data_IF_520483002184
#
_entry.id   IF_520483002184
#
_cell.length_a   1.000
_cell.length_b   1.000
_cell.length_c   1.000
_cell.angle_alpha   90.00
_cell.angle_beta   90.00
_cell.angle_gamma   90.00
#
_symmetry.space_group_name_H-M   'P 1'
#
loop_
_entity.id
_entity.type
_entity.pdbx_description
1 polymer ?
#
# COMPACT_ATOMS: atom_id res chain seq x y z
N UNK A 1 68.23 -25.27 64.06
CA UNK A 1 66.87 -25.30 63.11
C UNK A 1 65.82 -24.24 63.50
N UNK A 2 65.07 -23.84 64.41
CA UNK A 2 64.39 -23.16 64.59
C UNK A 2 65.14 -21.51 64.19
N UNK A 3 65.87 -21.23 64.06
CA UNK A 3 66.34 -19.78 63.35
C UNK A 3 66.60 -19.87 61.68
N UNK A 4 66.41 -21.40 60.98
CA UNK A 4 66.53 -21.52 59.65
C UNK A 4 65.07 -21.28 59.00
N UNK A 5 63.96 -21.83 60.25
CA UNK A 5 62.30 -21.74 59.75
C UNK A 5 61.92 -20.52 59.37
N UNK A 6 62.49 -19.58 60.54
CA UNK A 6 62.00 -18.23 60.58
C UNK A 6 62.26 -17.25 59.59
N UNK A 7 63.75 -17.54 59.47
CA UNK A 7 64.07 -16.91 57.63
C UNK A 7 63.71 -17.67 56.61
N UNK A 8 63.22 -18.33 56.75
CA UNK A 8 62.95 -19.35 55.45
C UNK A 8 61.38 -18.50 55.15
N UNK A 9 62.44 -17.98 53.79
CA UNK A 9 61.16 -17.53 52.86
C UNK A 9 60.82 -18.04 51.29
N UNK A 10 61.20 -19.66 51.56
CA UNK A 10 60.95 -20.92 50.67
C UNK A 10 59.31 -21.24 50.77
N UNK A 11 58.27 -19.86 51.61
CA UNK A 11 56.97 -20.19 50.79
C UNK A 11 56.41 -19.57 51.05
N UNK A 12 57.12 -18.24 51.41
CA UNK A 12 55.79 -16.68 51.29
C UNK A 12 55.48 -15.84 50.30
N UNK A 13 55.51 -16.10 49.39
CA UNK A 13 55.67 -15.61 47.88
C UNK A 13 55.54 -16.05 46.75
N UNK A 14 54.09 -17.03 46.85
CA UNK A 14 53.02 -17.85 45.59
C UNK A 14 52.06 -17.79 45.99
N UNK A 15 51.33 -17.32 46.85
CA UNK A 15 49.76 -16.56 46.80
C UNK A 15 49.95 -15.03 46.54
N UNK A 16 50.72 -14.58 46.10
CA UNK A 16 50.80 -13.16 45.46
C UNK A 16 50.13 -12.91 44.11
N UNK A 17 51.32 -13.69 43.14
CA UNK A 17 50.96 -13.55 41.67
C UNK A 17 49.71 -14.16 41.00
N UNK A 18 49.50 -15.49 41.48
CA UNK A 18 48.32 -16.09 41.14
C UNK A 18 47.03 -15.94 41.55
N UNK A 19 46.84 -14.97 42.52
CA UNK A 19 45.55 -14.10 43.18
C UNK A 19 45.20 -12.87 42.10
N UNK A 20 46.82 -12.31 42.04
CA UNK A 20 46.37 -11.41 41.38
C UNK A 20 46.13 -11.21 40.13
N UNK A 21 46.59 -12.44 39.20
CA UNK A 21 46.61 -12.75 38.00
C UNK A 21 44.85 -13.66 37.74
N UNK A 22 44.48 -14.10 38.75
CA UNK A 22 43.11 -14.48 38.73
C UNK A 22 42.23 -13.57 39.28
N UNK A 23 42.48 -12.45 39.90
CA UNK A 23 41.57 -11.23 39.39
C UNK A 23 41.76 -10.59 38.48
N UNK A 24 42.59 -10.08 37.79
CA UNK A 24 42.81 -9.81 36.28
C UNK A 24 41.77 -10.06 35.34
N UNK A 25 41.93 -11.74 35.43
CA UNK A 25 41.02 -12.21 34.57
C UNK A 25 39.57 -12.50 34.97
N UNK A 26 39.34 -12.39 36.16
CA UNK A 26 37.69 -12.27 36.45
C UNK A 26 37.27 -11.10 36.05
N UNK A 27 38.12 -9.90 36.36
CA UNK A 27 37.55 -8.73 35.75
C UNK A 27 37.13 -8.12 34.41
N UNK A 28 38.49 -9.23 33.40
CA UNK A 28 38.95 -9.33 32.34
C UNK A 28 37.25 -10.00 31.60
N UNK A 29 36.68 -11.29 32.27
CA UNK A 29 35.28 -11.68 31.86
C UNK A 29 34.30 -10.46 32.18
N UNK A 30 34.02 -10.25 33.60
CA UNK A 30 33.10 -9.41 33.63
C UNK A 30 33.43 -8.27 32.94
N UNK A 31 33.74 -7.73 32.43
CA UNK A 31 34.03 -6.45 31.54
C UNK A 31 33.13 -6.76 30.31
N UNK A 32 34.16 -8.24 29.73
CA UNK A 32 33.25 -8.80 28.43
C UNK A 32 32.12 -9.16 28.33
N UNK A 33 31.27 -9.80 29.89
CA UNK A 33 30.18 -10.06 29.65
C UNK A 33 29.24 -8.67 29.81
N UNK A 34 29.40 -7.56 30.33
CA UNK A 34 28.84 -6.10 30.47
C UNK A 34 28.68 -6.05 29.03
N UNK A 35 29.93 -5.59 28.02
CA UNK A 35 29.98 -5.02 26.83
C UNK A 35 29.17 -5.96 25.79
N UNK A 36 29.54 -7.43 26.06
CA UNK A 36 28.46 -8.16 25.32
C UNK A 36 27.14 -7.77 25.43
N UNK A 37 26.67 -7.59 26.31
CA UNK A 37 25.12 -7.69 26.79
C UNK A 37 24.90 -6.46 26.26
N UNK A 38 25.61 -5.19 26.66
CA UNK A 38 25.53 -3.50 25.63
C UNK A 38 25.51 -3.83 24.38
N UNK A 39 25.98 -4.43 23.79
CA UNK A 39 26.64 -4.49 22.05
C UNK A 39 25.16 -5.46 21.66
N UNK A 40 24.79 -6.50 22.13
CA UNK A 40 23.79 -7.61 21.90
C UNK A 40 22.47 -6.43 21.80
N UNK A 41 22.46 -5.48 23.24
CA UNK A 41 21.04 -4.54 23.25
C UNK A 41 20.97 -3.50 22.16
N UNK A 42 22.11 -3.05 21.95
CA UNK A 42 22.49 -1.98 20.40
C UNK A 42 22.22 -2.94 19.63
N UNK A 43 22.57 -3.90 19.12
CA UNK A 43 22.42 -4.69 17.72
C UNK A 43 20.82 -5.20 17.63
N UNK A 44 20.56 -5.91 18.89
CA UNK A 44 18.86 -5.70 18.83
C UNK A 44 17.91 -4.04 18.28
N UNK A 45 18.51 -3.08 19.07
CA UNK A 45 17.85 -1.89 19.05
C UNK A 45 17.73 -1.66 17.46
N UNK A 46 19.05 -1.60 16.82
CA UNK A 46 19.69 -0.84 15.50
C UNK A 46 18.60 -2.16 14.55
N UNK A 47 18.48 -3.39 14.61
CA UNK A 47 17.58 -4.02 13.89
C UNK A 47 16.73 -4.23 13.90
N UNK A 48 15.78 -3.39 15.31
CA UNK A 48 14.40 -3.42 15.02
C UNK A 48 13.88 -1.72 14.44
N UNK A 49 14.74 -0.65 14.94
CA UNK A 49 15.12 0.44 13.99
C UNK A 49 15.44 0.42 12.18
N UNK A 50 15.75 -0.38 11.79
CA UNK A 50 16.60 -0.53 10.45
C UNK A 50 15.04 -1.62 9.59
N UNK A 51 14.44 -2.59 10.58
CA UNK A 51 13.29 -3.42 9.84
C UNK A 51 11.70 -2.97 10.18
N UNK A 52 11.73 -1.98 11.29
CA UNK A 52 10.15 -1.84 11.58
C UNK A 52 10.14 -0.06 11.05
N UNK A 53 11.06 0.73 11.13
CA UNK A 53 10.70 2.12 11.08
C UNK A 53 11.56 2.97 10.07
N UNK A 54 12.80 2.41 9.57
CA UNK A 54 13.02 3.08 8.55
C UNK A 54 13.28 3.05 7.42
N UNK A 55 13.06 1.77 6.72
CA UNK A 55 12.35 0.80 5.67
C UNK A 55 11.44 1.19 5.11
N UNK A 56 10.06 0.48 6.11
CA UNK A 56 8.92 0.86 5.39
C UNK A 56 8.21 2.43 5.53
N UNK A 57 8.70 3.15 6.62
CA UNK A 57 8.64 4.66 6.24
C UNK A 57 9.40 5.54 4.75
N UNK A 58 10.77 4.37 4.73
CA UNK A 58 11.33 5.56 3.08
C UNK A 58 10.23 5.19 2.46
N UNK A 59 10.01 3.57 1.93
CA UNK A 59 9.43 3.80 0.36
C UNK A 59 7.44 3.97 0.66
N UNK A 60 7.15 4.21 1.87
CA UNK A 60 5.40 4.75 2.01
C UNK A 60 5.82 5.78 1.97
N UNK A 61 4.49 6.24 1.05
CA UNK A 61 4.48 7.74 0.41
C UNK A 61 2.88 8.21 1.04
N UNK A 62 3.10 9.43 1.67
CA UNK A 62 1.42 10.20 1.99
C UNK A 62 0.99 10.27 0.93
N UNK A 63 1.13 10.50 -0.60
CA UNK A 63 0.32 10.51 -1.50
C UNK A 63 0.76 9.49 -2.71
N UNK A 64 0.09 9.04 -3.89
CA UNK A 64 0.38 8.20 -4.61
C UNK A 64 -0.94 8.82 -5.77
N UNK A 65 -0.14 9.14 -7.32
CA UNK A 65 -0.57 9.48 -8.30
C UNK A 65 -0.10 8.64 -9.85
N UNK A 66 -1.29 7.78 -10.38
CA UNK A 66 -1.18 7.47 -11.52
C UNK A 66 -1.86 8.53 -12.58
N UNK A 67 -1.32 8.81 -13.98
CA UNK A 67 -2.13 9.57 -14.55
C UNK A 67 -1.82 8.86 -15.74
N UNK A 68 -1.48 7.40 -16.46
CA UNK A 68 -1.30 6.60 -17.05
C UNK A 68 -1.04 7.55 -18.41
N UNK A 69 -0.41 8.51 -18.72
CA UNK A 69 0.00 9.26 -20.05
C UNK A 69 1.37 8.62 -20.31
N UNK A 70 2.04 7.93 -19.55
CA UNK A 70 3.15 7.00 -19.63
C UNK A 70 3.58 5.90 -19.36
N UNK A 71 2.06 4.95 -19.56
CA UNK A 71 2.09 3.45 -19.55
C UNK A 71 1.45 3.36 -18.14
N UNK A 72 0.68 1.73 -17.80
CA UNK A 72 0.46 1.37 -16.51
C UNK A 72 1.54 1.23 -15.67
N UNK A 73 2.87 1.33 -15.55
CA UNK A 73 3.46 1.32 -14.17
C UNK A 73 3.57 -0.43 -13.36
N UNK A 74 3.28 -0.01 -12.15
CA UNK A 74 3.06 -0.67 -11.16
C UNK A 74 1.85 -1.56 -11.77
N UNK A 75 0.67 -1.00 -12.45
CA UNK A 75 -0.20 -2.08 -12.22
C UNK A 75 -0.17 -3.47 -12.75
N UNK A 76 -0.85 -4.67 -11.90
CA UNK A 76 -0.70 -5.70 -12.25
C UNK A 76 -1.95 -5.91 -13.27
N UNK A 77 -2.18 -6.63 -14.60
CA UNK A 77 -3.07 -6.60 -15.52
C UNK A 77 -3.10 -5.38 -16.27
N UNK A 78 -1.93 -4.64 -16.07
CA UNK A 78 -2.39 -3.22 -16.39
C UNK A 78 -1.91 -3.17 -17.96
N UNK A 79 -3.33 -2.68 -18.28
CA UNK A 79 -2.63 -1.77 -19.86
C UNK A 79 -3.49 -0.55 -20.46
N UNK A 80 -2.53 0.36 -21.33
CA UNK A 80 -3.08 1.78 -21.28
C UNK A 80 -3.22 2.03 -22.90
N UNK A 81 -4.32 2.91 -23.06
CA UNK A 81 -4.16 3.67 -24.09
C UNK A 81 -4.49 4.99 -23.97
N UNK A 82 -4.09 5.82 -25.03
CA UNK A 82 -4.05 6.98 -25.65
C UNK A 82 -4.87 7.66 -26.78
N UNK A 83 -5.21 6.73 -27.48
CA UNK A 83 -6.17 6.75 -28.71
C UNK A 83 -7.14 7.89 -29.19
N UNK A 84 -7.88 8.19 -27.71
CA UNK A 84 -8.90 9.17 -27.90
C UNK A 84 -8.29 10.17 -27.24
N UNK A 85 -8.24 10.78 -28.25
CA UNK A 85 -7.87 12.89 -27.58
C UNK A 85 -8.88 13.31 -26.08
N UNK A 86 -10.27 12.22 -26.00
CA UNK A 86 -11.08 13.16 -25.52
C UNK A 86 -11.09 12.59 -23.93
N UNK A 87 -10.01 11.24 -23.58
CA UNK A 87 -9.57 10.37 -22.59
C UNK A 87 -7.96 10.93 -22.11
N UNK A 88 -7.41 11.31 -23.04
CA UNK A 88 -5.56 11.09 -23.36
C UNK A 88 -5.16 9.86 -22.19
N UNK A 89 -4.16 9.57 -21.97
CA UNK A 89 -3.93 8.47 -21.42
C UNK A 89 -4.57 7.69 -20.18
N UNK A 90 -5.18 6.24 -20.39
CA UNK A 90 -6.18 5.50 -19.72
C UNK A 90 -5.50 4.17 -19.02
N UNK A 91 -5.54 3.96 -17.79
CA UNK A 91 -5.73 2.41 -17.38
C UNK A 91 -7.12 1.68 -18.40
N UNK A 92 -6.90 0.89 -19.38
CA UNK A 92 -8.03 0.34 -19.96
C UNK A 92 -7.24 0.38 -21.49
N UNK A 93 -8.80 0.47 -22.53
CA UNK A 93 -10.02 -0.08 -21.94
C UNK A 93 -10.17 -1.48 -21.86
N UNK A 94 -10.67 -2.23 -21.21
CA UNK A 94 -11.39 -3.50 -20.41
C UNK A 94 -11.98 -3.76 -20.30
N UNK A 95 -12.40 -5.08 -21.36
CA UNK A 95 -14.10 -5.78 -20.97
C UNK A 95 -14.55 -6.39 -20.14
N UNK A 96 -15.59 -7.84 -20.45
CA UNK A 96 -16.03 -7.96 -19.10
C UNK A 96 -14.59 -8.93 -18.49
N UNK A 97 -14.90 -9.00 -17.06
CA UNK A 97 -13.80 -9.57 -15.99
C UNK A 97 -14.57 -10.77 -15.64
N UNK A 98 -15.95 -11.12 -15.80
CA UNK A 98 -16.54 -12.02 -14.96
C UNK A 98 -17.05 -11.55 -13.61
N UNK A 99 -17.12 -9.87 -13.60
CA UNK A 99 -17.17 -9.84 -11.95
C UNK A 99 -15.80 -10.15 -10.97
N UNK A 100 -14.80 -10.30 -11.83
CA UNK A 100 -13.53 -10.32 -10.40
C UNK A 100 -12.58 -9.47 -10.89
N UNK A 101 -11.49 -9.25 -9.68
CA UNK A 101 -10.49 -8.18 -10.12
C UNK A 101 -9.71 -8.25 -11.74
N UNK A 102 -9.65 -7.40 -11.90
CA UNK A 102 -8.61 -7.52 -13.44
C UNK A 102 -7.28 -6.86 -13.23
N UNK A 103 -7.51 -5.98 -12.89
CA UNK A 103 -6.49 -4.71 -13.18
C UNK A 103 -6.05 -4.22 -11.22
N UNK A 104 -4.86 -4.51 -10.87
CA UNK A 104 -4.74 -4.02 -9.26
C UNK A 104 -3.47 -3.53 -8.62
N UNK A 105 -3.27 -2.48 -7.99
CA UNK A 105 -2.26 -2.20 -7.79
C UNK A 105 -1.82 -1.69 -6.11
N UNK A 106 -0.91 -2.26 -5.57
CA UNK A 106 -0.59 -2.36 -4.00
C UNK A 106 0.45 -0.98 -3.83
N UNK A 107 0.12 -0.33 -2.83
CA UNK A 107 0.15 0.75 -2.59
C UNK A 107 1.21 0.77 -1.12
N UNK A 108 2.30 1.21 -1.02
CA UNK A 108 2.70 1.23 0.41
C UNK A 108 2.14 2.20 0.93
N UNK A 109 1.39 2.76 2.34
CA UNK A 109 0.98 3.67 2.81
C UNK A 109 1.63 4.21 4.25
N UNK A 110 1.11 5.51 3.83
CA UNK A 110 2.21 5.89 5.65
C UNK A 110 1.53 6.34 6.65
N UNK A 111 2.55 5.45 7.68
CA UNK A 111 2.25 4.76 9.15
C UNK A 111 1.40 6.36 9.83
N UNK A 112 0.60 6.15 11.13
CA UNK A 112 0.29 7.48 11.81
C UNK A 112 -1.04 8.10 10.81
N UNK A 113 -1.48 7.44 9.46
CA UNK A 113 -2.52 8.00 9.35
C UNK A 113 -3.86 6.72 9.70
N UNK A 114 -4.98 7.17 10.10
CA UNK A 114 -6.14 6.26 10.11
C UNK A 114 -7.26 5.45 9.05
N UNK A 115 -6.72 6.82 8.05
CA UNK A 115 -7.54 6.30 6.88
C UNK A 115 -6.81 6.38 5.47
N UNK A 116 -7.53 5.99 4.41
CA UNK A 116 -6.76 6.26 3.03
C UNK A 116 -7.99 6.93 1.98
N UNK A 117 -7.84 7.86 1.31
CA UNK A 117 -8.50 8.38 0.60
C UNK A 117 -7.68 7.77 -1.13
N UNK A 118 -8.55 6.74 -1.88
CA UNK A 118 -8.50 6.49 -2.69
C UNK A 118 -9.43 7.49 -4.02
N UNK A 119 -9.06 8.16 -5.06
CA UNK A 119 -9.91 8.56 -6.62
C UNK A 119 -9.48 8.44 -7.60
N UNK A 120 -10.53 8.42 -8.47
CA UNK A 120 -10.08 8.15 -9.71
C UNK A 120 -10.89 8.86 -10.77
N UNK A 121 -11.03 8.67 -12.15
CA UNK A 121 -12.05 8.84 -13.03
C UNK A 121 -12.17 7.66 -13.68
N UNK A 122 -13.48 7.16 -13.80
CA UNK A 122 -13.98 6.15 -13.94
C UNK A 122 -14.78 6.63 -15.72
N UNK A 123 -14.26 5.60 -16.44
CA UNK A 123 -15.24 6.11 -18.07
C UNK A 123 -15.71 4.37 -18.49
N UNK A 124 -16.94 4.74 -18.68
CA UNK A 124 -17.65 3.67 -19.15
C UNK A 124 -18.09 4.33 -20.30
N UNK A 125 -17.72 3.07 -21.39
CA UNK A 125 -17.24 2.88 -22.74
C UNK A 125 -18.45 2.30 -23.40
N UNK A 126 -19.75 3.16 -24.66
CA UNK A 126 -20.45 2.26 -25.44
C UNK A 126 -21.54 2.10 -24.33
N UNK A 127 -22.25 0.78 -24.60
CA UNK A 127 -23.19 0.43 -24.48
C UNK A 127 -23.67 -0.47 -23.50
N UNK A 128 -23.11 -0.22 -22.08
CA UNK A 128 -23.62 -1.15 -21.15
C UNK A 128 -25.04 -1.26 -21.07
N UNK A 129 -25.49 -2.59 -20.55
CA UNK A 129 -26.66 -2.83 -20.86
C UNK A 129 -27.42 -3.36 -19.37
N UNK A 130 -26.95 -2.91 -18.07
CA UNK A 130 -27.31 -3.49 -16.64
C UNK A 130 -26.48 -4.26 -16.74
N UNK A 131 -24.99 -4.17 -16.70
CA UNK A 131 -23.47 -4.13 -16.28
C UNK A 131 -23.28 -3.40 -14.50
N UNK A 132 -22.11 -4.14 -13.94
CA UNK A 132 -21.42 -3.36 -12.98
C UNK A 132 -20.24 -3.15 -12.94
N UNK A 133 -19.59 -1.56 -12.90
CA UNK A 133 -18.28 -1.52 -12.64
C UNK A 133 -17.72 -1.68 -10.88
N UNK A 134 -17.14 -2.54 -11.00
CA UNK A 134 -16.67 -3.05 -9.29
C UNK A 134 -15.42 -2.56 -8.97
N UNK A 135 -15.29 -1.85 -7.70
CA UNK A 135 -13.70 -1.32 -7.07
C UNK A 135 -13.81 -2.55 -6.23
N UNK A 136 -12.08 -2.71 -6.29
CA UNK A 136 -11.46 -3.96 -5.39
C UNK A 136 -10.94 -3.19 -4.45
N UNK A 137 -10.84 -3.26 -2.93
CA UNK A 137 -9.80 -3.32 -1.53
C UNK A 137 -8.93 -4.25 -1.31
N UNK A 138 -7.57 -4.24 -1.38
CA UNK A 138 -7.21 -5.69 -0.77
C UNK A 138 -7.87 -7.05 -1.58
N UNK A 139 -8.14 -7.25 -2.51
CA UNK A 139 -9.02 -8.13 -3.31
C UNK A 139 -10.42 -8.37 -2.90
N UNK A 140 -10.84 -7.51 -2.15
CA UNK A 140 -12.39 -7.70 -1.85
C UNK A 140 -13.38 -6.75 -2.32
N UNK A 141 -14.12 -7.37 -3.11
CA UNK A 141 -15.53 -5.80 -3.85
C UNK A 141 -15.77 -4.92 -2.67
N UNK A 142 -15.52 -3.72 -2.53
CA UNK A 142 -16.03 -2.23 -2.05
C UNK A 142 -17.04 -1.90 -2.36
N UNK A 143 -16.97 -1.81 -3.67
CA UNK A 143 -18.04 -1.35 -4.61
C UNK A 143 -18.92 -2.14 -5.91
N UNK A 144 -20.08 -2.22 -6.07
CA UNK A 144 -20.63 -2.32 -7.60
C UNK A 144 -21.56 -1.11 -8.23
N UNK A 145 -21.09 -0.52 -9.35
CA UNK A 145 -22.01 0.42 -9.26
C UNK A 145 -22.76 -0.45 -10.86
N UNK A 146 -23.87 0.24 -10.95
CA UNK A 146 -24.53 -0.30 -12.34
C UNK A 146 -24.72 0.76 -13.04
N UNK A 147 -24.27 0.39 -14.55
CA UNK A 147 -24.35 1.55 -15.57
C UNK A 147 -25.22 0.82 -16.30
N UNK A 148 -26.12 1.39 -17.06
CA UNK A 148 -27.26 1.52 -18.59
C UNK A 148 -26.50 2.28 -19.18
N UNK A 149 -26.84 2.28 -21.03
CA UNK A 149 -26.73 3.33 -21.50
C UNK A 149 -26.96 4.39 -21.96
N UNK A 150 -28.05 4.31 -21.18
CA UNK A 150 -28.76 5.57 -21.40
C UNK A 150 -29.54 6.10 -20.05
N UNK A 151 -28.71 5.55 -18.99
CA UNK A 151 -29.14 6.76 -17.30
C UNK A 151 -27.21 5.99 -16.73
N UNK A 152 -27.41 7.24 -16.13
CA UNK A 152 -26.21 7.44 -15.43
C UNK A 152 -26.15 6.34 -14.15
N UNK A 153 -26.93 5.15 -14.14
CA UNK A 153 -27.03 4.53 -12.81
C UNK A 153 -27.12 5.45 -11.28
N UNK A 154 -27.41 4.81 -10.27
CA UNK A 154 -27.46 5.52 -8.96
C UNK A 154 -26.15 5.87 -8.67
N UNK A 155 -26.20 7.82 -8.58
CA UNK A 155 -24.97 8.29 -8.30
C UNK A 155 -24.94 8.88 -6.53
N UNK A 156 -24.07 9.28 -6.02
CA UNK A 156 -24.32 9.88 -4.94
C UNK A 156 -23.59 9.10 -3.87
N UNK A 157 -23.35 9.41 -2.51
CA UNK A 157 -22.13 8.76 -1.62
C UNK A 157 -23.15 7.93 -0.56
N UNK A 158 -22.54 6.76 -0.25
CA UNK A 158 -23.24 5.69 0.54
C UNK A 158 -22.04 5.17 1.87
N UNK A 159 -22.29 5.13 2.65
CA UNK A 159 -21.03 3.82 3.38
C UNK A 159 -21.62 2.27 3.50
N UNK A 160 -20.58 1.59 2.98
CA UNK A 160 -20.91 0.03 3.15
C UNK A 160 -21.19 -0.37 4.12
N UNK A 161 -22.08 -1.41 4.31
CA UNK A 161 -22.50 -1.99 5.28
C UNK A 161 -21.94 -2.53 6.71
N UNK A 162 -20.55 -2.80 6.31
CA UNK A 162 -19.69 -3.24 7.16
C UNK A 162 -19.25 -1.96 8.26
N UNK A 163 -19.03 -0.56 7.43
CA UNK A 163 -18.51 0.98 7.76
C UNK A 163 -17.30 1.13 7.63
N UNK A 164 -16.63 -0.10 6.78
CA UNK A 164 -15.26 0.41 6.58
C UNK A 164 -14.82 1.52 5.54
N UNK A 165 -16.36 1.27 4.41
CA UNK A 165 -15.91 2.15 3.83
C UNK A 165 -16.92 3.22 3.14
N UNK A 166 -16.56 4.72 2.73
CA UNK A 166 -17.52 5.91 2.50
C UNK A 166 -16.82 5.78 0.86
N UNK A 167 -17.91 5.29 0.14
CA UNK A 167 -18.16 5.82 -1.61
C UNK A 167 -18.32 6.72 -2.34
N UNK A 168 -17.88 7.68 -2.80
CA UNK A 168 -18.93 8.52 -3.78
C UNK A 168 -18.75 8.06 -5.34
N UNK A 169 -19.80 8.63 -6.29
CA UNK A 169 -19.62 8.81 -7.37
C UNK A 169 -20.76 9.54 -8.31
N UNK A 170 -20.06 10.49 -8.71
CA UNK A 170 -20.63 11.67 -9.72
C UNK A 170 -20.47 11.53 -11.30
N UNK A 171 -21.29 11.74 -11.61
CA UNK A 171 -21.08 11.89 -13.35
C UNK A 171 -19.85 13.27 -13.46
N UNK A 172 -19.06 13.10 -13.93
CA UNK A 172 -17.83 14.15 -14.57
C UNK A 172 -18.69 14.31 -15.94
N UNK A 173 -19.15 15.17 -15.75
CA UNK A 173 -19.80 16.00 -17.31
C UNK A 173 -20.97 15.08 -18.22
N UNK A 174 -21.86 15.51 -19.15
CA UNK A 174 -22.55 14.86 -19.77
C UNK A 174 -22.12 13.72 -20.50
N UNK A 175 -22.91 12.79 -20.74
CA UNK A 175 -22.80 11.79 -22.06
C UNK A 175 -22.39 12.50 -22.81
N UNK A 176 -21.39 11.73 -23.48
CA UNK A 176 -20.78 11.90 -25.24
C UNK A 176 -21.07 10.89 -25.83
N UNK A 177 -20.26 11.57 -27.28
CA UNK A 177 -19.87 9.74 -27.79
C UNK A 177 -18.06 10.22 -28.09
N UNK A 178 -17.89 10.08 -27.18
CA UNK A 178 -16.32 10.33 -26.60
C UNK A 178 -15.18 9.57 -27.09
N UNK A 179 -15.73 7.70 -26.45
CA UNK A 179 -14.70 6.88 -27.05
C UNK A 179 -14.68 6.11 -28.01
N UNK A 180 -14.46 4.83 -28.25
CA UNK A 180 -14.48 4.04 -29.50
C UNK A 180 -15.28 3.96 -30.79
N UNK A 181 -16.75 4.17 -29.98
CA UNK A 181 -17.65 3.93 -31.15
C UNK A 181 -18.31 4.90 -30.83
N UNK A 182 -18.49 5.66 -32.26
CA UNK A 182 -20.01 6.84 -32.55
C UNK A 182 -21.11 6.78 -32.32
N UNK A 183 -21.66 5.75 -32.46
CA UNK A 183 -22.87 5.24 -32.20
C UNK A 183 -23.39 5.59 -30.85
N UNK A 184 -22.66 5.08 -29.76
CA UNK A 184 -23.01 4.82 -28.45
C UNK A 184 -22.30 6.40 -27.73
N UNK A 185 -23.29 6.77 -26.10
CA UNK A 185 -23.32 7.79 -25.44
C UNK A 185 -22.00 6.84 -24.77
N UNK A 186 -21.20 7.56 -24.65
CA UNK A 186 -20.17 7.07 -23.14
C UNK A 186 -20.79 8.37 -22.10
N UNK A 187 -19.60 7.77 -20.66
CA UNK A 187 -20.21 8.20 -19.71
C UNK A 187 -18.96 8.42 -18.24
N UNK A 188 -18.26 9.71 -17.87
CA UNK A 188 -17.62 9.57 -17.89
C UNK A 188 -17.88 9.77 -15.92
N UNK A 189 -16.90 9.63 -14.44
CA UNK A 189 -17.56 9.48 -13.42
C UNK A 189 -16.48 9.89 -12.54
N UNK A 190 -16.51 10.93 -11.36
CA UNK A 190 -15.31 11.47 -10.97
C UNK A 190 -16.06 10.24 -9.58
N UNK A 191 -14.89 9.26 -9.41
CA UNK A 191 -15.30 8.05 -7.69
C UNK A 191 -13.81 8.26 -6.88
N UNK A 192 -14.44 8.58 -5.73
CA UNK A 192 -13.74 8.64 -4.31
C UNK A 192 -14.39 7.37 -3.03
N UNK A 193 -13.47 6.89 -2.97
CA UNK A 193 -13.52 5.74 -1.26
C UNK A 193 -12.40 6.21 0.00
N UNK A 194 -13.05 6.39 0.54
CA UNK A 194 -12.70 6.53 2.04
C UNK A 194 -12.50 5.11 2.67
N UNK A 195 -11.43 4.91 2.76
CA UNK A 195 -10.93 3.54 3.80
C UNK A 195 -10.16 3.86 5.09
N UNK A 196 -11.24 3.41 5.74
CA UNK A 196 -11.03 3.22 7.34
C UNK A 196 -9.74 1.85 7.35
N UNK A 197 -9.04 2.66 8.60
CA UNK A 197 -7.67 1.40 9.12
C UNK A 197 -7.27 0.38 7.88
N UNK A 198 -6.75 1.06 7.00
CA UNK A 198 -6.43 0.59 5.71
C UNK A 198 -4.45 -0.27 6.15
N UNK A 199 -4.54 -0.17 6.73
CA UNK A 199 -3.02 -0.73 7.28
C UNK A 199 -1.13 0.14 6.65
N UNK A 200 -0.77 -1.08 6.63
CA UNK A 200 0.53 -0.24 6.21
C UNK A 200 0.58 -0.95 4.74
N UNK A 201 -0.09 -1.08 4.24
CA UNK A 201 0.12 -1.60 2.75
C UNK A 201 -1.94 -1.81 2.21
N UNK A 202 -2.36 -1.43 1.13
CA UNK A 202 -3.31 -1.62 0.75
C UNK A 202 -3.13 -1.74 -0.62
N UNK A 203 -4.01 -2.65 -1.41
CA UNK A 203 -4.31 -2.65 -2.73
C UNK A 203 -5.37 -1.82 -3.29
N UNK A 204 -5.42 -1.57 -4.72
CA UNK A 204 -6.65 -0.77 -5.13
C UNK A 204 -6.66 -1.75 -6.94
N UNK A 205 -8.21 -2.36 -6.59
CA UNK A 205 -7.93 -3.07 -8.19
C UNK A 205 -9.27 -2.48 -8.58
N UNK A 206 -9.86 -3.43 -9.89
CA UNK A 206 -11.08 -2.93 -10.33
C UNK A 206 -11.19 -4.07 -11.46
N UNK A 207 -12.22 -4.35 -11.83
CA UNK A 207 -13.76 -5.15 -12.27
C UNK A 207 -14.58 -4.95 -13.01
N UNK A 208 -15.29 -5.79 -14.15
CA UNK A 208 -16.55 -5.66 -13.96
C UNK A 208 -17.51 -6.77 -14.21
N UNK A 209 -18.64 -6.47 -14.01
CA UNK A 209 -19.87 -7.88 -14.82
C UNK A 209 -20.26 -8.02 -16.27
N UNK A 210 -19.11 -6.88 -17.01
CA UNK A 210 -19.63 -6.75 -18.45
C UNK A 210 -19.54 -8.10 -19.15
N UNK A 211 -20.42 -8.44 -20.07
CA UNK A 211 -20.32 -10.10 -20.48
C UNK A 211 -20.03 -9.55 -22.14
N UNK A 212 -19.92 -8.95 -22.47
CA UNK A 212 -19.35 -8.83 -23.59
C UNK A 212 -18.22 -8.45 -23.95
N UNK A 213 -17.33 -8.55 -25.85
CA UNK A 213 -15.91 -7.77 -26.03
C UNK A 213 -15.98 -6.93 -25.72
N UNK A 214 -14.41 -6.38 -25.52
CA UNK A 214 -13.49 -4.93 -25.72
C UNK A 214 -14.15 -3.99 -26.39
N UNK A 215 -14.46 -4.61 -27.89
CA UNK A 215 -14.76 -3.36 -28.78
C UNK A 215 -16.28 -3.32 -29.02
N UNK A 216 -17.43 -3.54 -28.02
CA UNK A 216 -18.44 -3.15 -27.62
C UNK A 216 -18.93 -2.32 -26.27
N UNK A 217 -18.18 -2.88 -25.29
CA UNK A 217 -18.89 -2.71 -23.92
C UNK A 217 -17.38 -2.78 -23.39
N UNK A 218 -16.83 -1.76 -22.46
CA UNK A 218 -15.24 -1.09 -21.91
C UNK A 218 -15.54 -0.15 -20.97
N UNK A 219 -14.67 -0.27 -19.71
CA UNK A 219 -14.51 0.76 -19.38
C UNK A 219 -12.65 0.82 -19.09
N UNK A 220 -12.79 2.14 -18.82
CA UNK A 220 -11.41 2.63 -18.02
C UNK A 220 -11.02 3.28 -16.96
N UNK A 221 -9.92 3.67 -16.51
CA UNK A 221 -9.98 4.33 -15.10
C UNK A 221 -9.05 5.42 -15.59
N UNK A 222 -8.80 6.18 -15.08
CA UNK A 222 -7.61 7.31 -15.50
C UNK A 222 -7.71 8.29 -13.72
N UNK A 223 -6.31 8.81 -13.68
CA UNK A 223 -5.99 9.86 -12.78
C UNK A 223 -6.68 9.41 -10.94
N UNK A 224 -5.62 7.93 -11.01
CA UNK A 224 -5.59 7.34 -9.79
C UNK A 224 -5.27 8.01 -8.52
N UNK A 225 -5.45 8.53 -7.72
CA UNK A 225 -4.91 9.06 -6.44
C UNK A 225 -5.20 7.87 -5.71
N UNK A 226 -3.81 8.11 -4.65
CA UNK A 226 -3.97 7.42 -3.26
C UNK A 226 -3.42 8.08 -2.26
N UNK A 227 -4.50 8.67 -1.32
CA UNK A 227 -3.77 9.31 -0.17
C UNK A 227 -3.72 9.28 1.30
N UNK A 228 -3.05 8.88 1.94
CA UNK A 228 -2.71 8.46 3.50
C UNK A 228 -3.22 9.50 4.25
N UNK A 229 -4.03 9.67 5.09
CA UNK A 229 -5.11 11.28 5.76
C UNK A 229 -5.78 10.88 7.14
N UNK A 230 -5.54 11.35 8.14
CA UNK A 230 -6.49 11.66 9.35
C UNK A 230 -7.76 12.60 8.92
N UNK A 231 -7.40 13.53 8.12
CA UNK A 231 -8.78 14.40 7.25
C UNK A 231 -9.22 13.76 6.27
N UNK A 232 -9.95 13.15 5.95
CA UNK A 232 -10.50 13.01 4.48
C UNK A 232 -11.12 14.51 3.75
N UNK A 233 -12.01 15.07 4.59
CA UNK A 233 -12.03 16.14 4.03
C UNK A 233 -10.93 17.24 3.07
N UNK A 234 -9.89 16.64 3.41
CA UNK A 234 -8.97 17.73 3.81
C UNK A 234 -8.12 17.50 1.68
N UNK A 235 -8.23 16.02 1.53
CA UNK A 235 -7.68 15.44 0.26
C UNK A 235 -8.60 15.73 -0.87
#
# INVERSE_FOLDING_TARGET
MLKRFILSESGAVTTDYVMLSASVVGLGIAVVSSTSMGVETLANDINAALTGEIVNASFARSSYFDDFESGAGFWVGGQTDDSEDAYGGILGPYGGTDGVEAVTRTYDLMSGYDMAVVEFDLHAIDSWDNEDFIVFIDGEPVSSHNFRWQEDGATGGWTTSDGNYVVSIEPNGPRQHTGYNPDWTDQSYSVRVEVTDPGRSMSVGFGSTLTQSLDDESWAVDNVGVTSTNDPGEV
#
